data_IF_169983039887
#
_entry.id   IF_169983039887
#
_cell.length_a   1.000
_cell.length_b   1.000
_cell.length_c   1.000
_cell.angle_alpha   90.00
_cell.angle_beta   90.00
_cell.angle_gamma   90.00
#
_symmetry.space_group_name_H-M   'P 1'
#
loop_
_entity.id
_entity.type
_entity.pdbx_description
1 polymer ?
#
# COMPACT_ATOMS: atom_id res chain seq x y z
N UNK A 1 2.54 -11.25 11.01
CA UNK A 1 1.44 -10.82 11.84
C UNK A 1 1.51 -9.29 11.72
N UNK A 2 0.55 -8.63 11.14
CA UNK A 2 0.78 -6.62 11.72
C UNK A 2 1.15 -6.83 13.06
N UNK A 3 2.38 -5.84 13.36
CA UNK A 3 2.69 -5.87 14.95
C UNK A 3 1.28 -4.19 15.80
N UNK A 4 1.20 -4.08 15.14
CA UNK A 4 -0.50 -3.00 15.50
C UNK A 4 -1.47 -3.07 14.66
N UNK A 5 -2.37 -1.53 14.89
CA UNK A 5 -3.33 -0.94 14.58
C UNK A 5 -3.18 -0.39 12.95
N UNK A 6 -2.42 0.05 12.98
CA UNK A 6 -2.57 1.63 12.18
C UNK A 6 -2.21 1.13 10.31
N UNK A 7 -2.79 1.08 9.55
CA UNK A 7 -3.19 1.19 8.36
C UNK A 7 -2.41 2.15 7.22
N UNK A 8 -1.76 2.03 6.45
CA UNK A 8 -1.06 3.30 5.27
C UNK A 8 -1.25 2.51 4.08
N UNK A 9 -2.55 3.66 3.37
CA UNK A 9 -2.63 3.30 1.88
C UNK A 9 -1.44 4.29 0.63
N UNK A 10 -1.27 3.95 0.26
CA UNK A 10 -0.22 4.91 -0.82
C UNK A 10 -1.11 4.56 -2.05
N UNK A 11 -1.35 5.88 -3.00
CA UNK A 11 -1.84 4.91 -4.35
C UNK A 11 -1.33 6.33 -5.52
N UNK A 12 -1.32 6.24 -5.93
CA UNK A 12 -1.15 7.06 -7.57
C UNK A 12 -2.37 8.00 -8.18
N UNK A 13 -3.57 7.39 -7.54
CA UNK A 13 -4.77 8.34 -7.89
C UNK A 13 -5.33 8.67 -6.62
N UNK A 14 -6.13 9.43 -6.68
CA UNK A 14 -6.72 9.81 -5.23
C UNK A 14 -8.31 8.93 -5.46
N UNK A 15 -8.88 9.02 -6.48
CA UNK A 15 -10.34 8.36 -6.71
C UNK A 15 -10.10 6.35 -6.26
N UNK A 16 -8.99 6.42 -6.48
CA UNK A 16 -8.49 4.96 -5.96
C UNK A 16 -8.09 4.80 -4.46
N UNK A 17 -7.41 5.96 -4.03
CA UNK A 17 -7.43 6.24 -2.40
C UNK A 17 -8.87 6.53 -1.37
N UNK A 18 -9.53 6.80 -2.40
CA UNK A 18 -11.06 6.99 -1.51
C UNK A 18 -11.59 5.58 -1.43
N UNK A 19 -11.92 4.75 -2.44
CA UNK A 19 -12.16 3.45 -2.37
C UNK A 19 -11.43 2.35 -1.59
N UNK A 20 -9.90 2.62 -1.53
CA UNK A 20 -9.53 1.79 -0.46
C UNK A 20 -9.61 2.16 0.85
N UNK A 21 -9.93 3.53 0.89
CA UNK A 21 -10.29 4.12 2.31
C UNK A 21 -11.76 3.68 2.72
N UNK A 22 -12.61 3.60 1.90
CA UNK A 22 -13.75 3.21 2.26
C UNK A 22 -13.92 1.58 2.54
N UNK A 23 -13.15 0.52 1.51
CA UNK A 23 -12.69 -0.73 1.81
C UNK A 23 -12.11 -1.30 3.26
N UNK A 24 -11.30 -0.37 3.76
CA UNK A 24 -10.47 -0.37 4.78
C UNK A 24 -11.67 -0.29 5.83
N UNK A 25 -12.46 0.68 5.81
CA UNK A 25 -13.43 1.13 7.20
C UNK A 25 -14.47 -0.54 7.06
N UNK A 26 -14.95 -1.10 6.12
CA UNK A 26 -15.58 -2.04 6.10
C UNK A 26 -15.17 -3.45 6.50
N UNK A 27 -13.67 -3.29 6.46
CA UNK A 27 -13.09 -4.40 6.85
C UNK A 27 -12.59 -4.22 7.73
N UNK A 28 -12.38 -3.16 8.95
CA UNK A 28 -12.46 -2.94 10.26
C UNK A 28 -11.26 -2.70 10.46
N UNK A 29 -9.98 -2.01 9.28
CA UNK A 29 -8.86 -1.62 9.19
C UNK A 29 -9.00 -0.28 9.47
N UNK A 30 -8.06 -0.07 10.04
CA UNK A 30 -7.52 1.49 11.06
C UNK A 30 -6.56 2.44 10.02
N UNK A 31 -6.94 3.13 9.78
CA UNK A 31 -6.20 3.77 9.06
C UNK A 31 -5.53 4.98 9.85
N UNK A 32 -4.00 4.83 10.02
CA UNK A 32 -3.53 5.54 10.38
C UNK A 32 -3.53 7.09 10.45
N UNK A 33 -3.71 8.02 10.96
CA UNK A 33 -3.68 9.49 11.54
C UNK A 33 -2.41 9.89 11.28
N UNK A 34 -2.27 10.67 10.45
CA UNK A 34 -0.88 11.11 9.37
C UNK A 34 -0.28 12.29 10.54
N UNK A 35 0.69 12.02 11.43
CA UNK A 35 1.11 12.86 12.37
C UNK A 35 2.51 14.24 11.28
N UNK A 36 2.58 15.03 12.01
CA UNK A 36 3.05 15.96 10.96
C UNK A 36 4.29 15.91 10.57
N UNK A 37 5.44 15.43 11.46
CA UNK A 37 6.96 15.13 10.65
C UNK A 37 6.51 13.87 9.80
N UNK A 38 5.74 12.59 10.04
CA UNK A 38 5.49 12.09 8.70
C UNK A 38 5.10 12.40 7.46
N UNK A 39 3.84 13.69 7.41
CA UNK A 39 3.25 14.39 6.39
C UNK A 39 4.90 14.60 5.77
N UNK A 40 5.47 15.51 6.49
CA UNK A 40 6.48 16.62 6.46
C UNK A 40 7.59 15.48 5.45
N UNK A 41 7.62 14.28 5.70
CA UNK A 41 8.57 13.32 5.25
C UNK A 41 8.30 12.45 3.87
N UNK A 42 7.20 12.24 3.62
CA UNK A 42 6.41 12.09 2.63
C UNK A 42 6.28 12.82 1.51
N UNK A 43 6.22 14.71 1.90
CA UNK A 43 5.96 15.72 1.26
C UNK A 43 7.80 15.50 0.57
N UNK A 44 8.37 15.23 0.78
CA UNK A 44 9.67 15.26 0.40
C UNK A 44 9.80 14.79 -0.67
N UNK A 45 8.90 13.75 -1.31
CA UNK A 45 8.65 12.52 -2.64
C UNK A 45 7.36 13.34 -3.36
N UNK A 46 6.12 14.20 -2.95
CA UNK A 46 5.11 14.28 -3.25
C UNK A 46 4.96 15.61 -4.56
N UNK A 47 4.65 15.83 -5.42
CA UNK A 47 4.23 17.26 -5.66
C UNK A 47 3.24 18.06 -5.16
N UNK A 48 3.34 19.24 -4.98
CA UNK A 48 2.40 20.08 -4.30
C UNK A 48 0.81 19.87 -4.51
N UNK A 49 0.42 19.21 -5.25
CA UNK A 49 -1.08 19.15 -5.54
C UNK A 49 -1.55 17.74 -5.34
N UNK A 50 -0.67 16.84 -4.84
CA UNK A 50 -0.59 15.50 -4.02
C UNK A 50 -0.87 15.76 -2.66
N UNK A 51 -1.69 14.52 -1.89
CA UNK A 51 -2.02 14.08 -0.33
C UNK A 51 -1.01 13.56 -0.11
N UNK A 52 -0.87 13.94 1.20
CA UNK A 52 0.43 13.53 2.43
C UNK A 52 -0.18 12.88 3.39
N UNK A 53 -1.58 12.80 3.12
CA UNK A 53 -2.44 12.31 4.27
C UNK A 53 -2.23 10.75 4.61
N UNK A 54 -3.92 9.69 4.98
CA UNK A 54 -3.67 9.06 4.81
C UNK A 54 -4.85 8.94 3.95
N UNK A 55 -5.06 8.28 2.92
CA UNK A 55 -4.32 8.03 2.11
C UNK A 55 -3.28 8.77 1.63
N UNK A 56 -1.77 8.59 1.62
CA UNK A 56 -1.09 8.76 0.47
C UNK A 56 -0.90 8.91 -1.06
N UNK A 57 -1.32 9.87 -1.22
CA UNK A 57 -1.79 10.00 -3.13
C UNK A 57 -0.51 10.96 -3.60
N UNK A 58 0.43 10.01 -4.65
CA UNK A 58 1.52 10.69 -5.06
C UNK A 58 1.49 10.76 -6.59
N UNK A 59 0.19 10.91 -7.01
CA UNK A 59 -0.41 11.38 -8.56
C UNK A 59 0.43 10.55 -9.73
N UNK A 60 -0.88 10.40 -10.20
CA UNK A 60 -0.17 9.05 -11.12
C UNK A 60 0.80 9.88 -12.35
N UNK A 61 1.51 10.97 -12.65
CA UNK A 61 2.59 11.78 -13.00
C UNK A 61 3.53 11.70 -12.85
N UNK A 62 3.90 11.09 -11.62
CA UNK A 62 5.01 11.07 -10.86
C UNK A 62 5.73 9.70 -11.24
N UNK A 63 6.82 9.47 -11.61
CA UNK A 63 8.39 8.48 -11.94
C UNK A 63 7.61 7.29 -11.06
N UNK A 64 8.19 6.06 -11.23
CA UNK A 64 8.08 5.14 -10.61
C UNK A 64 8.88 4.79 -9.48
N UNK A 65 10.34 5.89 -9.21
CA UNK A 65 10.57 6.16 -8.50
C UNK A 65 10.29 7.01 -7.02
N UNK A 66 9.21 7.31 -6.94
CA UNK A 66 7.91 7.76 -5.91
C UNK A 66 7.52 6.93 -5.48
N UNK A 67 7.06 5.82 -5.62
CA UNK A 67 6.31 4.61 -5.46
C UNK A 67 7.64 4.15 -4.97
N UNK A 68 8.33 3.76 -5.50
CA UNK A 68 9.83 3.31 -4.15
C UNK A 68 10.00 3.88 -3.11
N UNK A 69 10.23 5.17 -3.23
CA UNK A 69 10.47 5.75 -2.02
C UNK A 69 9.51 6.25 -1.04
N UNK A 70 8.10 6.14 -1.23
CA UNK A 70 7.00 6.23 -0.65
C UNK A 70 6.61 5.00 0.01
N UNK A 71 6.57 3.81 -0.35
CA UNK A 71 6.98 2.18 -0.08
C UNK A 71 7.71 2.13 1.35
N UNK A 72 9.28 2.49 0.96
CA UNK A 72 10.15 2.55 1.66
C UNK A 72 10.24 3.34 2.86
N UNK A 73 9.62 4.22 2.25
CA UNK A 73 9.32 5.52 4.15
C UNK A 73 8.38 4.71 4.91
N UNK A 74 7.09 3.81 4.25
CA UNK A 74 5.95 3.43 4.94
C UNK A 74 6.63 2.14 5.82
N UNK A 75 7.10 1.32 5.04
CA UNK A 75 8.12 0.10 5.30
C UNK A 75 9.01 0.64 6.52
N UNK A 76 9.66 1.38 6.70
CA UNK A 76 10.42 1.99 7.55
C UNK A 76 10.48 2.70 9.07
N UNK A 77 8.80 3.07 8.85
CA UNK A 77 8.10 3.75 9.94
C UNK A 77 8.06 3.06 10.99
N UNK A 78 8.21 2.78 12.31
CA UNK A 78 7.77 1.73 13.27
C UNK A 78 6.10 1.92 13.31
N UNK A 79 5.39 3.31 13.15
CA UNK A 79 3.87 3.39 13.33
C UNK A 79 3.50 2.68 12.40
N UNK A 80 3.69 2.32 11.04
CA UNK A 80 2.60 1.69 10.58
C UNK A 80 2.95 0.09 10.45
N UNK A 81 2.09 -0.16 10.52
CA UNK A 81 1.94 -1.81 10.70
C UNK A 81 1.36 -2.31 9.44
N UNK A 82 0.73 -1.92 8.30
CA UNK A 82 0.52 -2.43 6.95
C UNK A 82 0.54 -1.80 6.18
N UNK A 83 0.98 -1.61 5.23
CA UNK A 83 0.32 -1.09 3.56
C UNK A 83 -0.34 -1.86 3.22
N UNK A 84 -1.31 -0.84 2.45
CA UNK A 84 -2.03 -0.99 1.00
C UNK A 84 -1.69 -0.67 -0.46
N UNK A 85 -1.40 -0.71 -1.37
CA UNK A 85 -0.44 0.05 -2.81
C UNK A 85 -2.20 0.21 -3.87
N UNK A 86 -2.03 1.28 -3.87
CA UNK A 86 -3.32 1.58 -4.40
C UNK A 86 -2.52 1.84 -5.78
N UNK A 87 -2.56 1.21 -7.21
CA UNK A 87 -2.17 1.56 -8.53
C UNK A 87 -2.79 1.55 -9.88
N UNK A 88 -2.72 2.65 -10.37
CA UNK A 88 -3.69 2.93 -11.65
C UNK A 88 -2.79 3.18 -12.78
N UNK A 89 -2.73 1.85 -13.72
CA UNK A 89 -2.09 2.09 -14.99
C UNK A 89 -2.06 3.39 -15.99
N UNK A 90 -0.91 4.20 -15.72
CA UNK A 90 -0.56 4.85 -16.86
C UNK A 90 0.33 4.41 -17.42
N UNK A 91 0.96 5.61 -18.66
CA UNK A 91 1.85 5.49 -19.30
C UNK A 91 3.00 5.92 -18.86
N UNK A 92 3.02 6.84 -17.92
CA UNK A 92 4.54 6.97 -16.90
C UNK A 92 4.74 5.59 -16.13
N UNK A 93 3.91 5.24 -15.64
CA UNK A 93 4.31 3.90 -15.02
C UNK A 93 3.44 2.81 -15.54
N UNK A 94 4.31 2.09 -15.82
CA UNK A 94 3.90 0.58 -16.74
C UNK A 94 3.86 -0.45 -16.03
N UNK A 95 2.45 -1.34 -15.68
CA UNK A 95 1.85 -2.09 -14.22
C UNK A 95 3.39 -3.34 -13.99
N UNK A 96 3.92 -3.63 -14.94
CA UNK A 96 4.94 -4.57 -14.35
C UNK A 96 5.86 -3.84 -14.22
N UNK A 97 6.39 -2.78 -14.06
CA UNK A 97 7.17 -1.85 -13.85
C UNK A 97 7.07 -1.31 -12.32
N UNK A 98 5.72 -0.99 -12.05
CA UNK A 98 5.51 -0.88 -10.43
C UNK A 98 5.21 -2.22 -10.02
N UNK A 99 4.60 -3.42 -10.11
CA UNK A 99 5.34 -4.81 -9.78
C UNK A 99 6.58 -5.28 -9.38
N UNK A 100 7.67 -5.09 -10.14
CA UNK A 100 9.07 -5.23 -9.63
C UNK A 100 9.53 -4.67 -8.69
N UNK A 101 9.43 -3.36 -8.67
CA UNK A 101 9.80 -2.37 -8.16
C UNK A 101 8.91 -2.52 -6.25
N UNK A 102 7.93 -2.56 -6.53
CA UNK A 102 7.07 -3.05 -5.21
C UNK A 102 7.80 -4.39 -4.48
N UNK A 103 7.72 -5.49 -5.38
CA UNK A 103 8.87 -6.34 -5.02
C UNK A 103 9.47 -6.37 -4.23
N UNK A 104 10.60 -5.70 -5.04
CA UNK A 104 12.11 -5.50 -4.85
C UNK A 104 12.15 -4.76 -3.50
N UNK A 105 11.22 -3.50 -3.29
CA UNK A 105 11.21 -2.64 -1.98
C UNK A 105 10.69 -3.74 -1.16
N UNK A 106 9.93 -4.20 -0.74
CA UNK A 106 9.21 -5.39 0.06
C UNK A 106 10.33 -6.08 0.58
N UNK A 107 10.88 -6.92 -0.49
CA UNK A 107 12.09 -8.08 -0.15
C UNK A 107 13.42 -7.31 0.52
N UNK A 108 13.34 -5.98 -0.16
CA UNK A 108 14.93 -5.30 0.94
C UNK A 108 14.57 -5.11 1.82
N UNK A 109 13.23 -4.81 2.76
CA UNK A 109 13.26 -4.74 3.77
C UNK A 109 12.77 -5.87 4.84
N UNK A 110 12.22 -7.23 3.68
CA UNK A 110 11.74 -8.66 4.67
C UNK A 110 13.65 -8.83 5.01
N UNK A 111 14.85 -8.44 4.55
CA UNK A 111 15.93 -8.86 4.35
C UNK A 111 16.72 -8.53 5.95
N UNK A 112 15.79 -7.10 6.09
CA UNK A 112 16.79 -6.55 6.94
C UNK A 112 15.84 -6.71 8.49
N UNK A 113 14.75 -7.60 8.35
CA UNK A 113 14.43 -8.48 9.13
C UNK A 113 12.71 -7.20 9.41
N UNK A 114 12.33 -6.65 8.48
CA UNK A 114 10.96 -5.62 8.85
C UNK A 114 9.72 -6.45 7.65
N UNK A 115 9.89 -7.23 8.20
CA UNK A 115 8.42 -7.80 7.33
C UNK A 115 7.10 -7.31 7.63
N UNK A 116 6.08 -6.41 7.03
CA UNK A 116 5.11 -5.77 7.51
C UNK A 116 4.08 -6.14 6.31
N UNK A 117 2.44 -6.48 6.22
CA UNK A 117 1.71 -7.03 5.66
C UNK A 117 1.33 -6.25 4.51
N UNK A 118 1.87 -6.11 3.06
CA UNK A 118 1.45 -5.56 2.20
C UNK A 118 0.52 -5.98 1.35
N UNK A 119 -0.65 -5.50 0.57
CA UNK A 119 -1.45 -5.81 -0.32
C UNK A 119 -1.51 -4.84 -1.13
N UNK A 120 -2.02 -5.32 -2.48
CA UNK A 120 -1.92 -4.36 -3.28
C UNK A 120 -3.25 -4.71 -4.37
N UNK A 121 -4.06 -3.53 -4.68
CA UNK A 121 -5.10 -3.21 -5.67
C UNK A 121 -4.31 -2.60 -7.19
N UNK A 122 -5.02 -3.42 -8.44
CA UNK A 122 -3.97 -2.87 -9.25
C UNK A 122 -5.18 -2.54 -10.19
N UNK A 123 -5.45 -1.40 -11.34
CA UNK A 123 -6.86 -0.84 -12.06
C UNK A 123 -6.04 -0.65 -12.77
N UNK A 124 -6.64 -0.76 -13.95
CA UNK A 124 -5.97 -0.55 -15.80
C UNK A 124 -6.62 -1.56 -16.68
N UNK A 125 -5.45 -2.08 -18.10
CA UNK A 125 -6.18 -2.90 -19.10
C UNK A 125 -5.93 -4.40 -18.41
N UNK A 126 -5.66 -5.24 -19.46
CA UNK A 126 -4.96 -6.68 -19.28
C UNK A 126 -3.43 -7.06 -18.73
N UNK A 127 -2.79 -5.96 -18.85
CA UNK A 127 -2.06 -5.79 -18.57
C UNK A 127 -1.43 -6.05 -16.92
N UNK A 128 -2.73 -5.05 -16.04
CA UNK A 128 -2.42 -5.53 -14.66
C UNK A 128 -2.92 -6.77 -13.62
N UNK A 129 -3.39 -7.74 -14.90
CA UNK A 129 -3.28 -9.12 -14.20
C UNK A 129 -2.12 -9.89 -14.43
N UNK A 130 -1.11 -9.75 -15.29
CA UNK A 130 0.42 -10.57 -15.07
C UNK A 130 1.51 -9.62 -14.20
N UNK A 131 1.00 -8.38 -13.73
CA UNK A 131 1.41 -7.49 -12.67
C UNK A 131 0.67 -7.94 -11.22
N UNK A 132 -0.69 -8.57 -10.95
CA UNK A 132 -0.74 -9.11 -9.89
C UNK A 132 0.12 -10.24 -9.85
N UNK A 133 -0.23 -10.98 -10.71
CA UNK A 133 0.79 -12.35 -10.94
C UNK A 133 2.06 -12.64 -10.14
N UNK A 134 3.23 -11.55 -10.63
CA UNK A 134 4.21 -11.65 -10.11
C UNK A 134 4.40 -10.90 -8.97
N UNK A 135 3.26 -10.51 -8.49
CA UNK A 135 3.41 -9.58 -6.93
C UNK A 135 2.88 -10.46 -6.03
N UNK A 136 2.11 -11.41 -6.36
CA UNK A 136 1.65 -12.67 -5.64
C UNK A 136 2.71 -14.06 -5.32
N UNK A 137 3.38 -14.02 -6.49
CA UNK A 137 4.19 -14.80 -6.65
C UNK A 137 5.72 -14.50 -5.57
N UNK A 138 5.63 -13.28 -5.43
CA UNK A 138 6.44 -12.23 -4.39
C UNK A 138 5.65 -12.13 -3.24
N UNK A 139 4.62 -12.58 -2.75
CA UNK A 139 4.27 -12.74 -1.19
C UNK A 139 3.63 -11.56 -0.97
N UNK A 140 3.28 -10.76 -2.18
CA UNK A 140 2.05 -9.71 -2.01
C UNK A 140 0.86 -9.68 -2.87
N UNK A 141 -0.26 -10.10 -2.04
CA UNK A 141 -1.71 -10.05 -2.25
C UNK A 141 -2.03 -9.43 -2.94
N UNK A 142 -2.29 -9.44 -4.20
CA UNK A 142 -2.28 -8.35 -5.41
C UNK A 142 -3.64 -9.01 -6.10
N UNK A 143 -4.21 -8.22 -6.75
CA UNK A 143 -6.19 -8.47 -7.44
C UNK A 143 -6.23 -7.05 -8.36
N UNK A 144 -6.43 -7.46 -9.35
CA UNK A 144 -6.69 -6.94 -10.80
C UNK A 144 -8.20 -6.50 -10.49
N UNK A 145 -8.29 -5.08 -11.26
CA UNK A 145 -9.73 -4.50 -11.40
C UNK A 145 -10.63 -4.40 -10.20
N UNK A 146 -10.17 -4.32 -8.60
CA UNK A 146 -10.84 -4.29 -7.38
C UNK A 146 -10.18 -3.86 -6.44
N UNK A 147 -10.70 -2.47 -5.82
CA UNK A 147 -10.73 -1.55 -4.92
C UNK A 147 -10.62 -2.89 -3.31
N UNK A 148 -11.81 -3.87 -3.19
CA UNK A 148 -12.40 -4.65 -2.17
C UNK A 148 -11.48 -5.80 -1.48
N UNK A 149 -11.17 -6.92 -2.75
CA UNK A 149 -10.43 -7.86 -2.48
C UNK A 149 -8.96 -7.56 -1.42
N UNK A 150 -8.09 -7.03 -2.12
CA UNK A 150 -6.79 -6.88 -1.32
C UNK A 150 -6.96 -6.22 0.17
N UNK A 151 -8.21 -5.42 0.36
CA UNK A 151 -8.52 -5.56 1.66
C UNK A 151 -9.23 -6.19 2.76
N UNK A 152 -10.25 -7.55 1.94
CA UNK A 152 -11.02 -8.41 2.03
C UNK A 152 -9.93 -9.38 2.61
N UNK A 153 -8.47 -9.39 1.84
CA UNK A 153 -7.15 -10.30 2.72
C UNK A 153 -6.64 -9.99 3.87
N UNK A 154 -6.63 -8.46 3.92
CA UNK A 154 -5.51 -7.92 4.63
C UNK A 154 -6.96 -7.55 6.36
N UNK A 155 -8.21 -7.20 5.79
CA UNK A 155 -9.22 -7.63 6.66
C UNK A 155 -9.12 -9.32 7.66
N UNK A 156 -9.36 -10.36 6.88
CA UNK A 156 -9.30 -11.06 7.15
C UNK A 156 -7.93 -11.83 8.18
N UNK A 157 -6.81 -11.14 7.89
CA UNK A 157 -5.45 -11.16 8.49
C UNK A 157 -5.51 -10.81 10.03
N UNK A 158 -5.74 -9.45 10.06
CA UNK A 158 -6.46 -8.14 11.02
C UNK A 158 -7.52 -8.96 12.03
N UNK A 159 -8.54 -9.40 11.69
CA UNK A 159 -9.60 -10.40 12.30
C UNK A 159 -8.69 -11.43 12.33
N UNK A 160 -8.44 -12.30 12.44
CA UNK A 160 -7.27 -13.87 13.12
C UNK A 160 -6.61 -12.87 14.10
N UNK A 161 -5.79 -12.23 13.42
CA UNK A 161 -4.94 -11.46 14.52
C UNK A 161 -5.40 -10.82 16.27
N UNK A 162 -6.39 -10.36 16.20
CA UNK A 162 -7.50 -9.67 16.91
C UNK A 162 -7.62 -10.69 17.85
N UNK A 163 -8.43 -11.76 17.15
CA UNK A 163 -9.13 -13.15 18.02
C UNK A 163 -7.84 -13.87 18.52
N UNK A 164 -6.80 -13.71 17.85
CA UNK A 164 -5.21 -14.65 18.85
C UNK A 164 -4.78 -13.74 19.47
N UNK A 165 -5.54 -12.46 20.00
CA UNK A 165 -4.83 -11.29 21.18
C UNK A 165 -2.88 -11.40 20.84
N UNK A 166 -3.02 -11.30 18.92
CA UNK A 166 -1.54 -10.76 19.06
C UNK A 166 -1.31 -9.50 18.37
N UNK A 167 -2.51 -8.69 17.86
CA UNK A 167 -2.98 -7.55 18.10
C UNK A 167 -3.82 -6.55 19.00
N UNK A 168 -3.61 -5.51 19.67
CA UNK A 168 -4.44 -5.23 20.48
C UNK A 168 -5.92 -4.75 20.66
N UNK A 169 -6.69 -4.91 21.48
CA UNK A 169 -7.98 -4.75 21.25
C UNK A 169 -8.77 -3.38 20.94
#
# INVERSE_FOLDING_TARGET
TPKGENVLIITGAGGSGVLLSDACVDNRLKLMAMPPDLDAAFRKFIPPFGAAGNPVDITGGEPPTTYRNTIALGLEDARIHALVLGYWHTIITPPMVFAKLAAEVVEEFRRKGIDKPVVASLVGDVEVEQACDYLFEHGIPAFPYTTELPLLVLGAKYHWARAAGLVGN
#
